data_IF_849040070936
#
_entry.id   IF_849040070936
#
_cell.length_a   1.000
_cell.length_b   1.000
_cell.length_c   1.000
_cell.angle_alpha   90.00
_cell.angle_beta   90.00
_cell.angle_gamma   90.00
#
_symmetry.space_group_name_H-M   'P 1'
#
loop_
_entity.id
_entity.type
_entity.pdbx_description
1 polymer ?
#
# COMPACT_ATOMS: atom_id res chain seq x y z
N UNK A 1 -16.83 -20.76 -9.85
CA UNK A 1 -15.91 -20.04 -9.67
C UNK A 1 -15.68 -18.39 -9.84
N UNK A 2 -16.08 -17.86 -9.22
CA UNK A 2 -16.22 -16.18 -9.77
C UNK A 2 -14.38 -15.70 -9.49
N UNK A 3 -14.17 -15.28 -11.16
CA UNK A 3 -13.07 -14.81 -11.28
C UNK A 3 -13.39 -12.79 -10.60
N UNK A 4 -13.18 -12.49 -9.30
CA UNK A 4 -13.18 -11.24 -9.49
C UNK A 4 -12.10 -10.72 -10.20
N UNK A 5 -12.67 -9.88 -11.30
CA UNK A 5 -12.04 -8.63 -11.86
C UNK A 5 -11.62 -7.67 -11.08
N UNK A 6 -10.94 -6.93 -10.54
CA UNK A 6 -10.78 -5.97 -9.54
C UNK A 6 -10.41 -4.82 -10.80
N UNK A 7 -11.72 -4.42 -11.83
CA UNK A 7 -11.39 -3.47 -12.82
C UNK A 7 -10.91 -2.05 -12.27
N UNK A 8 -10.27 -1.29 -13.22
CA UNK A 8 -9.57 -0.15 -12.42
C UNK A 8 -10.68 0.80 -11.60
N UNK A 9 -12.05 0.59 -11.40
CA UNK A 9 -12.92 0.85 -10.82
C UNK A 9 -12.36 1.45 -9.09
N UNK A 10 -12.19 -0.17 -8.80
CA UNK A 10 -11.32 -0.28 -6.98
C UNK A 10 -10.05 0.67 -7.44
N UNK A 11 -9.29 0.43 -7.94
CA UNK A 11 -8.06 1.55 -7.74
C UNK A 11 -8.80 3.15 -7.47
N UNK A 12 -9.49 3.41 -8.58
CA UNK A 12 -9.91 4.94 -8.31
C UNK A 12 -10.52 5.31 -7.32
N UNK A 13 -11.62 4.48 -6.67
CA UNK A 13 -12.10 4.49 -5.21
C UNK A 13 -11.47 4.69 -4.37
N UNK A 14 -10.32 3.41 -4.09
CA UNK A 14 -9.83 3.56 -2.99
C UNK A 14 -8.36 4.56 -3.34
N UNK A 15 -8.01 4.80 -4.12
CA UNK A 15 -6.42 6.12 -4.19
C UNK A 15 -7.52 7.25 -4.37
N UNK A 16 -8.23 7.66 -4.27
CA UNK A 16 -8.63 8.82 -4.32
C UNK A 16 -8.71 9.48 -2.59
N UNK A 17 -8.99 8.09 -1.87
CA UNK A 17 -8.94 8.69 -0.37
C UNK A 17 -7.84 8.04 0.29
N UNK A 18 -6.40 7.60 -0.38
CA UNK A 18 -5.34 7.29 -0.06
C UNK A 18 -4.10 8.68 0.27
N UNK A 19 -4.02 9.03 1.42
CA UNK A 19 -2.93 10.04 1.57
C UNK A 19 -1.52 9.01 1.74
N UNK A 20 -1.14 8.61 0.36
CA UNK A 20 0.38 8.01 0.46
C UNK A 20 1.50 8.85 0.99
N UNK A 21 1.08 10.23 1.11
CA UNK A 21 2.33 11.17 1.33
C UNK A 21 2.21 10.90 2.81
N UNK A 22 0.94 11.55 3.52
CA UNK A 22 1.07 11.07 5.08
C UNK A 22 1.51 9.83 5.87
N UNK A 23 0.92 9.16 4.63
CA UNK A 23 1.61 7.04 5.67
C UNK A 23 3.06 7.34 5.39
N UNK A 24 4.19 7.64 4.37
CA UNK A 24 5.22 7.80 4.06
C UNK A 24 5.97 8.61 5.15
N UNK A 25 5.68 10.00 5.44
CA UNK A 25 5.47 10.69 6.03
C UNK A 25 5.72 10.06 7.77
N UNK A 26 4.43 9.40 8.08
CA UNK A 26 4.30 9.09 9.75
C UNK A 26 5.45 7.75 10.08
N UNK A 27 5.57 7.22 8.49
CA UNK A 27 6.99 5.94 8.53
C UNK A 27 8.06 6.23 8.93
N UNK A 28 8.27 7.39 7.98
CA UNK A 28 9.87 8.10 8.32
C UNK A 28 10.27 8.70 9.73
N UNK A 29 9.58 8.68 10.54
CA UNK A 29 9.70 8.58 11.64
C UNK A 29 10.48 7.13 12.31
N UNK A 30 10.32 6.59 12.35
CA UNK A 30 10.97 5.47 12.82
C UNK A 30 11.09 4.16 11.17
N UNK A 31 12.48 4.17 10.58
CA UNK A 31 12.86 3.74 9.37
C UNK A 31 13.36 2.16 9.90
N UNK A 32 13.71 2.14 10.76
CA UNK A 32 13.88 0.69 11.18
C UNK A 32 12.72 0.05 11.39
N UNK A 33 11.57 0.98 11.91
CA UNK A 33 10.31 -0.16 11.82
C UNK A 33 9.42 -0.28 10.57
N UNK A 34 10.14 0.86 9.84
CA UNK A 34 8.75 0.90 8.37
C UNK A 34 9.62 1.25 7.51
N UNK A 35 10.82 0.21 7.17
CA UNK A 35 12.04 0.29 5.70
C UNK A 35 11.10 0.61 4.67
N UNK A 36 10.30 -0.09 4.15
CA UNK A 36 9.59 -0.09 3.12
C UNK A 36 9.05 1.31 2.57
N UNK A 37 8.55 1.64 3.37
CA UNK A 37 7.48 3.05 3.22
C UNK A 37 8.55 4.07 3.56
N UNK A 38 9.53 4.03 4.61
CA UNK A 38 10.47 4.75 4.76
C UNK A 38 11.06 5.13 3.85
N UNK A 39 11.41 3.97 2.71
CA UNK A 39 12.25 4.01 1.01
C UNK A 39 11.09 4.73 0.10
N UNK A 40 9.91 5.22 0.80
CA UNK A 40 9.48 5.63 -0.83
C UNK A 40 9.83 7.16 -0.36
N UNK A 41 10.10 7.37 -1.91
CA UNK A 41 10.66 8.76 -2.29
C UNK A 41 8.95 9.72 -3.40
N UNK A 42 9.22 10.57 -2.59
CA UNK A 42 7.64 11.63 -2.84
C UNK A 42 8.34 12.19 -4.11
N UNK A 43 9.46 12.11 -4.54
CA UNK A 43 9.59 12.53 -6.51
C UNK A 43 10.08 11.66 -7.67
N UNK A 44 10.04 10.26 -6.69
CA UNK A 44 10.29 9.53 -7.59
C UNK A 44 9.39 8.03 -7.49
N UNK A 45 9.06 7.27 -8.74
CA UNK A 45 8.23 6.24 -8.84
C UNK A 45 8.35 4.70 -7.99
N UNK A 46 7.74 4.68 -6.73
CA UNK A 46 8.37 3.82 -6.23
C UNK A 46 7.44 2.01 -6.47
N UNK A 47 7.72 1.58 -6.57
CA UNK A 47 7.08 0.33 -7.42
C UNK A 47 7.91 -1.15 -6.15
N UNK A 48 6.40 -1.55 -5.65
CA UNK A 48 6.79 -3.09 -5.10
C UNK A 48 5.66 -4.00 -5.69
N UNK A 49 6.52 -4.92 -5.71
CA UNK A 49 6.16 -6.20 -6.54
C UNK A 49 5.64 -7.32 -5.11
N UNK A 50 4.99 -8.61 -6.03
CA UNK A 50 4.33 -9.16 -4.67
C UNK A 50 4.65 -9.88 -3.51
N UNK A 51 6.30 -9.76 -3.65
CA UNK A 51 7.36 -10.44 -2.34
C UNK A 51 7.22 -9.22 -1.37
N UNK A 52 7.48 -7.63 -1.70
CA UNK A 52 7.33 -6.74 -1.16
C UNK A 52 5.80 -6.61 -0.33
N UNK A 53 4.58 -6.87 -0.91
CA UNK A 53 3.39 -6.40 -0.56
C UNK A 53 3.05 -7.14 0.21
N UNK A 54 4.02 -8.12 0.89
CA UNK A 54 3.77 -9.03 2.22
C UNK A 54 4.25 -8.15 3.15
N UNK A 55 5.40 -7.55 3.06
CA UNK A 55 6.17 -7.30 4.20
C UNK A 55 5.60 -5.18 4.38
N UNK A 56 5.45 -4.79 2.80
CA UNK A 56 4.10 -3.71 3.50
C UNK A 56 2.82 -4.24 3.81
N UNK A 57 2.27 -4.85 3.91
CA UNK A 57 0.79 -4.55 4.73
C UNK A 57 1.32 -5.08 6.27
N UNK A 58 2.40 -5.69 6.24
CA UNK A 58 2.79 -5.68 7.49
C UNK A 58 3.19 -4.41 8.75
N UNK A 59 3.90 -4.01 7.63
CA UNK A 59 4.31 -2.18 7.77
C UNK A 59 2.94 -1.44 8.82
N UNK A 60 2.35 -1.39 7.17
CA UNK A 60 1.03 -0.76 7.30
C UNK A 60 0.12 -1.32 8.50
N UNK A 61 -0.08 -2.41 8.88
CA UNK A 61 -0.67 -3.24 9.92
C UNK A 61 0.32 -2.47 10.90
N UNK A 62 1.33 -2.12 11.54
CA UNK A 62 1.96 -1.46 12.72
C UNK A 62 1.90 -0.46 12.87
N UNK A 63 1.36 0.72 11.30
CA UNK A 63 1.54 2.13 11.39
C UNK A 63 -0.05 2.45 12.01
N UNK A 64 -0.69 1.36 11.69
CA UNK A 64 -2.53 1.91 11.81
C UNK A 64 -2.17 1.64 14.12
N UNK A 65 -1.65 0.28 14.16
CA UNK A 65 -1.59 -0.34 15.44
C UNK A 65 -1.02 1.07 16.74
N UNK A 66 -0.54 1.80 15.98
CA UNK A 66 1.08 2.86 16.21
C UNK A 66 -0.02 4.44 16.23
N UNK A 67 -0.44 4.25 15.13
CA UNK A 67 -1.04 5.85 15.12
C UNK A 67 -2.62 5.87 15.82
N UNK A 68 -2.87 7.20 16.67
CA UNK A 68 -3.90 7.60 17.10
C UNK A 68 -5.14 8.77 16.19
N UNK A 69 -4.86 8.45 14.83
CA UNK A 69 -5.29 9.15 13.76
C UNK A 69 -6.25 8.69 13.37
N UNK A 70 -7.64 8.68 13.08
CA UNK A 70 -8.61 7.86 12.36
C UNK A 70 -8.29 8.09 10.37
N UNK A 71 -8.46 9.70 10.19
CA UNK A 71 -7.91 9.47 8.94
C UNK A 71 -6.77 9.00 8.31
N UNK A 72 -5.57 8.82 8.84
CA UNK A 72 -4.26 7.77 8.76
C UNK A 72 -4.86 6.08 8.48
N UNK A 73 -5.65 6.34 9.98
CA UNK A 73 -6.12 4.26 9.41
C UNK A 73 -6.60 3.74 9.00
N UNK A 74 -7.97 5.17 8.12
CA UNK A 74 -8.66 4.71 6.72
C UNK A 74 -7.70 4.38 5.26
N UNK A 75 -6.76 5.65 5.52
CA UNK A 75 -5.68 5.95 4.24
C UNK A 75 -4.90 4.42 4.08
N UNK A 76 -4.66 4.08 5.96
CA UNK A 76 -4.22 2.39 5.68
C UNK A 76 -4.58 1.40 5.56
N UNK A 77 -5.81 1.58 5.75
CA UNK A 77 -6.67 0.35 4.97
C UNK A 77 -6.93 0.40 3.91
N UNK A 78 -7.09 1.35 2.97
CA UNK A 78 -7.16 1.11 1.39
C UNK A 78 -6.16 0.86 1.02
N UNK A 79 -5.15 1.37 1.56
CA UNK A 79 -3.83 0.70 0.68
C UNK A 79 -3.27 -0.30 1.00
N UNK A 80 -4.10 -0.85 2.23
CA UNK A 80 -3.85 -2.65 2.52
C UNK A 80 -4.68 -3.42 1.94
N UNK A 81 -6.00 -2.83 1.48
CA UNK A 81 -6.93 -3.42 0.01
C UNK A 81 -6.04 -3.64 -0.91
N UNK A 82 -5.54 -2.47 -1.56
CA UNK A 82 -4.45 -2.66 -2.86
C UNK A 82 -3.41 -3.57 -2.75
N UNK A 83 -2.28 -3.56 -1.43
CA UNK A 83 -1.34 -4.26 -1.47
C UNK A 83 -2.09 -5.92 -1.30
N UNK A 84 -3.10 -6.25 -0.92
CA UNK A 84 -3.55 -7.78 -1.13
C UNK A 84 -4.03 -7.95 -2.67
N UNK A 85 -3.63 -7.30 -3.60
CA UNK A 85 -4.29 -7.67 -4.80
C UNK A 85 -3.09 -8.06 -5.32
N UNK A 86 -1.73 -7.91 -4.96
CA UNK A 86 -0.57 -8.60 -5.48
C UNK A 86 -0.27 -9.65 -5.02
N UNK A 87 -0.55 -10.25 -3.78
CA UNK A 87 -0.58 -11.91 -2.99
C UNK A 87 -0.86 -12.66 -3.88
N UNK A 88 0.15 -14.09 -4.11
CA UNK A 88 -0.25 -14.85 -4.73
C UNK A 88 -1.93 -15.35 -5.02
N UNK A 89 -2.36 -15.80 -6.02
CA UNK A 89 -3.86 -15.80 -5.87
C UNK A 89 -3.76 -17.31 -7.16
N UNK A 90 -4.47 -18.18 -6.40
CA UNK A 90 -5.09 -19.17 -7.69
C UNK A 90 -5.85 -18.32 -8.84
N UNK A 91 -5.08 -18.35 -10.57
CA UNK A 91 -5.55 -17.55 -11.16
C UNK A 91 -5.09 -15.94 -11.74
N UNK A 92 -4.55 -15.69 -10.72
CA UNK A 92 -3.68 -14.74 -10.57
C UNK A 92 -2.33 -14.06 -11.48
N UNK A 93 -2.69 -13.10 -12.63
CA UNK A 93 -0.95 -13.18 -12.89
C UNK A 93 -0.30 -12.45 -12.35
N UNK A 94 1.35 -13.48 -12.41
CA UNK A 94 2.53 -13.19 -11.66
C UNK A 94 3.61 -11.39 -11.61
N UNK A 95 2.78 -10.72 -12.39
CA UNK A 95 3.21 -9.70 -13.13
C UNK A 95 2.91 -8.60 -12.28
N UNK A 96 1.65 -8.64 -11.47
CA UNK A 96 1.77 -7.28 -10.89
C UNK A 96 2.04 -6.74 -10.14
N UNK A 97 1.97 -5.01 -9.82
CA UNK A 97 2.66 -4.42 -9.13
C UNK A 97 2.09 -3.05 -8.45
N UNK A 98 2.17 -2.55 -7.29
CA UNK A 98 1.90 -1.31 -6.91
C UNK A 98 2.64 -0.22 -7.23
N UNK A 99 2.60 0.69 -7.47
CA UNK A 99 3.24 2.11 -8.04
C UNK A 99 3.07 3.14 -7.44
N UNK A 100 3.62 4.03 -5.89
CA UNK A 100 3.28 4.83 -5.55
C UNK A 100 3.79 6.51 -6.50
N UNK A 101 3.01 7.08 -7.01
CA UNK A 101 3.69 7.71 -8.08
C UNK A 101 4.21 9.36 -7.43
N UNK A 102 5.44 9.81 -7.63
CA UNK A 102 6.15 10.91 -7.71
C UNK A 102 5.57 12.12 -8.15
N UNK A 103 4.68 12.11 -8.79
CA UNK A 103 4.16 13.20 -9.78
C UNK A 103 2.69 14.09 -8.94
#
# INVERSE_FOLDING_TARGET
>A
MRVFEYSGQLVSEVAGECDVKAICQAASSNPARYPLLAGVDEYDDTTFNPRQAVMLIAELGRLTAAADDPYLSDAVAALITLAELLLPARRRPPHRRLVFNGD
#
